data_IF_905383415096
#
_entry.id   IF_905383415096
#
_cell.length_a   1.000
_cell.length_b   1.000
_cell.length_c   1.000
_cell.angle_alpha   90.00
_cell.angle_beta   90.00
_cell.angle_gamma   90.00
#
_symmetry.space_group_name_H-M   'P 1'
#
loop_
_entity.id
_entity.type
_entity.pdbx_description
1 polymer ?
#
# COMPACT_ATOMS: atom_id res chain seq x y z
N UNK A 1 -42.21 36.02 89.94
CA UNK A 1 -41.60 36.88 88.91
C UNK A 1 -40.15 37.23 88.95
N UNK A 2 -39.46 37.01 87.72
CA UNK A 2 -38.12 37.60 87.47
C UNK A 2 -37.70 36.56 86.31
N UNK A 3 -37.26 36.86 85.14
CA UNK A 3 -37.19 36.35 83.78
C UNK A 3 -35.86 35.69 83.55
N UNK A 4 -35.56 35.03 82.66
CA UNK A 4 -34.70 33.59 82.22
C UNK A 4 -33.64 34.66 81.24
N UNK A 5 -32.26 34.40 81.16
CA UNK A 5 -31.03 34.93 80.07
C UNK A 5 -29.90 33.41 80.60
N UNK A 6 -29.95 32.84 79.07
CA UNK A 6 -29.22 31.57 79.02
C UNK A 6 -27.99 31.92 79.04
N UNK A 7 -26.93 31.33 79.42
CA UNK A 7 -25.35 30.79 78.91
C UNK A 7 -25.53 29.83 78.53
N UNK A 8 -25.34 29.52 76.94
CA UNK A 8 -24.97 28.03 76.36
C UNK A 8 -23.63 27.69 76.08
N UNK A 9 -23.25 26.61 76.23
CA UNK A 9 -21.39 26.13 76.32
C UNK A 9 -20.75 25.94 75.14
N UNK A 10 -19.71 26.51 74.99
CA UNK A 10 -18.82 25.95 74.25
C UNK A 10 -18.76 24.09 73.78
N UNK A 11 -19.22 24.28 72.46
CA UNK A 11 -18.41 22.76 72.04
C UNK A 11 -17.55 23.04 70.63
N UNK A 12 -16.42 22.64 71.51
CA UNK A 12 -15.04 22.68 70.45
C UNK A 12 -14.88 21.06 70.17
N UNK A 13 -14.64 20.79 68.81
CA UNK A 13 -13.95 19.22 68.16
C UNK A 13 -14.24 18.29 68.19
N UNK A 14 -14.69 17.74 66.64
CA UNK A 14 -14.51 16.96 65.86
C UNK A 14 -14.50 17.01 64.74
N UNK A 15 -13.84 17.67 63.91
CA UNK A 15 -14.12 17.43 61.99
C UNK A 15 -12.84 16.35 62.10
N UNK A 16 -13.27 15.31 61.64
CA UNK A 16 -12.59 14.27 61.52
C UNK A 16 -12.09 14.66 59.26
N UNK A 17 -11.06 15.03 59.11
CA UNK A 17 -10.93 15.05 57.74
C UNK A 17 -10.68 13.78 57.34
N UNK A 18 -11.78 13.67 56.37
CA UNK A 18 -11.77 12.19 55.38
C UNK A 18 -10.98 12.84 54.34
N UNK A 19 -9.97 11.92 53.91
CA UNK A 19 -8.76 11.84 52.67
C UNK A 19 -9.74 11.30 51.99
N UNK A 20 -9.80 11.99 51.09
CA UNK A 20 -10.86 10.55 49.62
C UNK A 20 -9.03 10.43 49.04
N UNK A 21 -9.17 9.36 49.16
CA UNK A 21 -7.92 8.32 48.29
C UNK A 21 -8.55 8.41 46.95
N UNK A 22 -7.99 8.93 46.59
CA UNK A 22 -8.36 9.19 44.91
C UNK A 22 -7.44 7.68 44.33
N UNK A 23 -8.08 6.69 43.95
CA UNK A 23 -7.77 5.61 43.52
C UNK A 23 -7.85 5.52 42.16
N UNK A 24 -6.21 5.78 41.83
CA UNK A 24 -5.82 5.68 40.10
C UNK A 24 -6.88 4.50 39.55
N UNK A 25 -7.85 4.18 38.85
CA UNK A 25 -8.49 3.21 38.08
C UNK A 25 -7.52 2.96 36.92
N UNK A 26 -6.62 2.11 37.58
CA UNK A 26 -5.64 1.18 36.25
C UNK A 26 -6.65 0.55 35.59
N UNK A 27 -6.78 0.66 34.15
CA UNK A 27 -7.56 0.18 33.40
C UNK A 27 -7.13 -0.73 32.58
N UNK A 28 -6.64 -1.74 33.15
CA UNK A 28 -6.18 -3.52 32.70
C UNK A 28 -7.63 -3.41 31.64
N UNK A 29 -6.56 -3.32 30.08
CA UNK A 29 -7.62 -3.54 28.91
C UNK A 29 -7.11 -5.27 29.14
N UNK A 30 -8.27 -5.98 29.67
CA UNK A 30 -8.41 -7.29 29.80
C UNK A 30 -8.48 -7.82 27.68
N UNK A 31 -8.21 -9.26 27.89
CA UNK A 31 -8.32 -9.52 26.50
C UNK A 31 -10.30 -9.53 26.24
N UNK A 32 -11.21 -9.39 26.77
CA UNK A 32 -12.86 -9.60 26.14
C UNK A 32 -13.02 -7.37 26.15
N UNK A 33 -12.02 -6.83 27.02
CA UNK A 33 -12.57 -5.03 26.73
C UNK A 33 -11.82 -5.14 25.49
N UNK A 34 -10.43 -5.74 25.24
CA UNK A 34 -9.79 -5.24 23.95
C UNK A 34 -10.52 -5.76 22.49
N UNK A 35 -11.01 -6.80 22.85
CA UNK A 35 -11.71 -7.27 21.55
C UNK A 35 -13.38 -7.57 21.62
N UNK A 36 -13.69 -6.99 22.26
CA UNK A 36 -15.80 -6.52 22.30
C UNK A 36 -16.28 -5.80 21.26
N UNK A 37 -15.39 -5.05 20.58
CA UNK A 37 -15.70 -4.46 19.05
C UNK A 37 -15.63 -5.32 18.06
N UNK A 38 -14.72 -6.70 18.07
CA UNK A 38 -14.89 -7.33 16.84
C UNK A 38 -16.22 -8.44 16.82
N UNK A 39 -16.58 -8.08 15.65
CA UNK A 39 -17.99 -8.58 14.68
C UNK A 39 -17.86 -9.73 14.47
N UNK A 40 -17.96 -10.86 15.42
CA UNK A 40 -17.66 -12.15 14.69
C UNK A 40 -18.85 -13.42 13.83
N UNK A 41 -20.03 -12.22 14.02
CA UNK A 41 -21.21 -13.18 13.41
C UNK A 41 -20.74 -13.33 11.83
N UNK A 42 -21.08 -14.80 11.37
CA UNK A 42 -20.50 -15.47 10.39
C UNK A 42 -21.90 -16.57 9.87
N UNK A 43 -22.47 -16.04 8.70
CA UNK A 43 -23.56 -16.14 7.72
C UNK A 43 -22.83 -17.14 6.84
N UNK A 44 -23.03 -18.86 6.98
CA UNK A 44 -22.16 -19.74 5.68
C UNK A 44 -22.74 -19.50 4.24
N UNK A 45 -21.76 -19.75 3.36
CA UNK A 45 -22.49 -19.32 2.07
C UNK A 45 -23.02 -20.95 1.47
N UNK A 46 -24.13 -20.92 0.69
CA UNK A 46 -25.05 -22.16 0.09
C UNK A 46 -24.81 -22.29 -1.58
N UNK A 47 -23.55 -22.87 -2.01
CA UNK A 47 -23.79 -22.98 -3.22
C UNK A 47 -23.80 -24.30 -3.59
N UNK A 48 -24.35 -24.64 -4.95
CA UNK A 48 -24.40 -26.13 -5.01
C UNK A 48 -22.88 -26.73 -5.58
N UNK A 49 -22.49 -27.42 -4.84
CA UNK A 49 -21.02 -28.33 -5.36
C UNK A 49 -21.28 -29.19 -5.94
N UNK A 50 -20.63 -29.46 -6.91
CA UNK A 50 -20.53 -30.88 -8.13
C UNK A 50 -20.12 -32.17 -7.41
N UNK A 51 -20.45 -33.51 -7.65
CA UNK A 51 -20.02 -34.00 -7.23
C UNK A 51 -18.70 -35.31 -7.47
N UNK A 52 -18.68 -34.20 -8.95
CA UNK A 52 -17.34 -34.80 -9.64
C UNK A 52 -15.87 -34.31 -8.92
N UNK A 53 -14.85 -34.80 -8.89
CA UNK A 53 -13.47 -34.69 -8.13
C UNK A 53 -12.88 -33.31 -9.41
N UNK A 54 -12.18 -32.58 -8.92
CA UNK A 54 -11.30 -31.32 -9.06
C UNK A 54 -10.43 -32.22 -10.59
N UNK A 55 -10.38 -32.40 -11.34
CA UNK A 55 -9.92 -32.16 -12.51
C UNK A 55 -8.40 -31.35 -12.67
N UNK A 56 -7.09 -31.99 -13.27
CA UNK A 56 -5.92 -31.01 -13.27
C UNK A 56 -6.07 -30.46 -14.03
N UNK A 57 -7.00 -29.72 -15.03
CA UNK A 57 -7.17 -28.76 -15.27
C UNK A 57 -8.15 -27.63 -15.07
N UNK A 58 -8.86 -28.04 -13.99
CA UNK A 58 -9.31 -27.02 -12.96
C UNK A 58 -8.28 -26.60 -11.90
N UNK A 59 -7.60 -27.68 -11.59
CA UNK A 59 -6.25 -27.30 -10.69
C UNK A 59 -5.61 -26.02 -11.00
N UNK A 60 -5.20 -26.64 -12.13
CA UNK A 60 -4.31 -25.13 -13.28
C UNK A 60 -4.96 -23.86 -13.45
N UNK A 61 -6.71 -23.89 -13.75
CA UNK A 61 -7.44 -22.80 -13.66
C UNK A 61 -7.32 -22.01 -12.38
N UNK A 62 -7.66 -22.75 -11.91
CA UNK A 62 -7.77 -21.96 -10.15
C UNK A 62 -6.47 -21.60 -9.45
N UNK A 63 -5.27 -21.83 -9.92
CA UNK A 63 -4.20 -21.43 -9.36
C UNK A 63 -4.07 -20.56 -10.18
N UNK A 64 -4.56 -20.43 -11.60
CA UNK A 64 -3.96 -19.15 -12.50
C UNK A 64 -4.92 -18.03 -12.29
N UNK A 65 -6.40 -17.86 -11.69
CA UNK A 65 -6.90 -17.36 -11.88
C UNK A 65 -7.05 -16.64 -10.13
N UNK A 66 -6.77 -17.07 -9.02
CA UNK A 66 -6.94 -17.05 -7.83
C UNK A 66 -5.50 -16.35 -7.36
N UNK A 67 -4.12 -16.63 -8.11
CA UNK A 67 -3.09 -16.52 -7.30
C UNK A 67 -3.23 -14.99 -8.29
N UNK A 68 -2.27 -14.20 -7.02
CA UNK A 68 -2.44 -12.75 -6.62
C UNK A 68 -3.75 -12.01 -7.26
N UNK A 69 -5.03 -12.30 -6.34
CA UNK A 69 -5.88 -11.92 -6.70
C UNK A 69 -5.96 -11.13 -5.18
N UNK A 70 -6.67 -9.58 -5.53
CA UNK A 70 -6.90 -8.67 -4.74
C UNK A 70 -8.36 -8.98 -4.08
N UNK A 71 -8.49 -8.86 -2.94
CA UNK A 71 -9.88 -8.91 -2.15
C UNK A 71 -9.82 -8.07 -0.94
N UNK A 72 -10.67 -7.74 -0.38
CA UNK A 72 -11.10 -7.04 1.00
C UNK A 72 -11.53 -7.75 2.24
N UNK A 73 -11.21 -7.95 3.28
CA UNK A 73 -11.19 -8.31 4.47
C UNK A 73 -12.74 -7.81 5.04
N UNK A 74 -13.86 -9.08 5.25
CA UNK A 74 -15.25 -8.86 5.60
C UNK A 74 -15.14 -8.62 7.04
N UNK A 75 -13.97 -9.24 7.83
CA UNK A 75 -13.45 -9.84 9.18
C UNK A 75 -12.73 -8.96 9.86
N UNK A 76 -12.06 -8.92 11.07
CA UNK A 76 -10.62 -8.65 11.21
C UNK A 76 -9.97 -9.66 10.79
N UNK A 77 -9.02 -9.98 10.38
CA UNK A 77 -8.45 -11.11 10.04
C UNK A 77 -6.99 -11.75 11.15
N UNK A 78 -6.99 -12.45 11.79
CA UNK A 78 -6.00 -12.79 12.64
C UNK A 78 -4.71 -12.98 11.97
N UNK A 79 -3.62 -12.97 12.42
CA UNK A 79 -2.31 -13.46 12.18
C UNK A 79 -2.24 -14.69 12.36
N UNK A 80 -2.56 -15.27 11.54
CA UNK A 80 -2.55 -16.70 11.67
C UNK A 80 -3.34 -17.75 10.92
N UNK A 81 -3.81 -19.32 11.40
CA UNK A 81 -4.76 -20.21 10.38
C UNK A 81 -6.23 -19.88 10.90
N UNK A 82 -7.26 -19.58 9.79
CA UNK A 82 -8.53 -19.80 10.16
C UNK A 82 -8.76 -20.87 9.66
N UNK A 83 -9.46 -21.67 9.67
CA UNK A 83 -10.24 -23.17 8.98
C UNK A 83 -11.56 -22.57 8.01
N UNK A 84 -11.98 -22.99 7.13
CA UNK A 84 -13.52 -22.52 6.12
C UNK A 84 -13.67 -24.02 6.06
N UNK A 85 -15.47 -23.89 6.84
CA UNK A 85 -15.66 -25.10 6.00
C UNK A 85 -16.70 -24.97 4.51
N UNK A 86 -16.09 -25.79 3.25
CA UNK A 86 -16.76 -25.02 2.47
C UNK A 86 -18.56 -25.55 2.79
N UNK A 87 -19.46 -24.20 2.40
CA UNK A 87 -20.84 -23.69 2.72
C UNK A 87 -21.11 -24.49 4.29
N UNK A 88 -20.31 -24.38 5.53
CA UNK A 88 -20.13 -24.51 6.32
C UNK A 88 -19.58 -23.67 7.43
N UNK A 89 -19.08 -23.68 8.48
CA UNK A 89 -18.50 -23.20 9.55
C UNK A 89 -17.28 -22.27 9.70
N UNK A 90 -16.86 -21.71 10.26
CA UNK A 90 -15.56 -20.61 10.29
C UNK A 90 -14.83 -21.38 11.87
N UNK A 91 -13.92 -21.76 11.59
CA UNK A 91 -13.10 -22.56 13.01
C UNK A 91 -12.04 -21.28 12.73
N UNK A 92 -11.28 -21.53 14.13
CA UNK A 92 -11.65 -21.44 15.30
C UNK A 92 -13.29 -20.37 15.70
N UNK A 93 -13.76 -21.10 16.49
CA UNK A 93 -15.18 -20.22 17.01
C UNK A 93 -15.08 -19.11 17.74
N UNK A 94 -15.97 -18.14 17.80
CA UNK A 94 -16.06 -16.51 18.18
C UNK A 94 -15.19 -16.31 19.26
N UNK A 95 -14.76 -17.28 20.46
CA UNK A 95 -14.38 -16.93 21.31
C UNK A 95 -12.48 -16.82 21.08
N UNK A 96 -12.59 -18.20 20.56
CA UNK A 96 -10.97 -18.41 19.89
C UNK A 96 -10.33 -17.72 19.02
N UNK A 97 -11.34 -17.09 18.51
CA UNK A 97 -11.19 -16.28 17.08
C UNK A 97 -10.45 -15.02 17.56
N UNK A 98 -11.61 -14.54 18.65
CA UNK A 98 -11.23 -13.09 19.65
C UNK A 98 -9.40 -13.01 19.99
N UNK A 99 -9.45 -14.64 20.93
CA UNK A 99 -8.10 -15.13 21.59
C UNK A 99 -6.83 -14.85 21.02
N UNK A 100 -7.01 -15.72 19.41
CA UNK A 100 -6.00 -15.04 18.20
C UNK A 100 -5.68 -13.82 18.22
N UNK A 101 -6.47 -13.19 17.93
CA UNK A 101 -6.57 -11.71 17.69
C UNK A 101 -5.99 -10.88 18.71
N UNK A 102 -5.93 -11.54 19.95
CA UNK A 102 -5.65 -10.41 20.88
C UNK A 102 -3.75 -10.84 20.96
N UNK A 103 -3.46 -12.18 21.08
CA UNK A 103 -2.49 -12.84 21.65
C UNK A 103 -1.08 -12.71 20.46
N UNK A 104 -2.00 -12.70 19.06
CA UNK A 104 -1.11 -12.90 17.75
C UNK A 104 -1.12 -11.45 17.23
N UNK A 105 -1.96 -10.79 17.49
CA UNK A 105 -2.47 -9.71 16.51
C UNK A 105 -3.66 -9.55 15.03
N UNK A 106 -3.55 -8.46 14.90
CA UNK A 106 -4.75 -8.62 13.39
C UNK A 106 -3.52 -8.29 12.46
N UNK A 107 -3.97 -9.15 11.43
CA UNK A 107 -3.51 -9.43 10.34
C UNK A 107 -4.05 -8.15 9.23
N UNK A 108 -5.27 -8.34 9.44
CA UNK A 108 -6.37 -7.26 8.34
C UNK A 108 -7.40 -6.54 9.22
N UNK A 109 -7.57 -5.58 8.86
CA UNK A 109 -8.83 -4.89 9.66
C UNK A 109 -9.89 -5.13 8.61
N UNK A 110 -11.26 -5.14 8.90
CA UNK A 110 -12.50 -4.67 8.11
C UNK A 110 -12.46 -4.04 7.10
N UNK A 111 -12.53 -4.22 5.97
CA UNK A 111 -12.46 -3.29 4.42
C UNK A 111 -11.24 -3.32 4.63
N UNK A 112 -10.01 -3.76 5.12
CA UNK A 112 -8.65 -3.68 4.34
C UNK A 112 -7.99 -4.24 3.33
N UNK A 113 -7.80 -3.88 2.52
CA UNK A 113 -6.89 -4.91 0.92
C UNK A 113 -6.12 -6.36 1.48
N UNK A 114 -6.56 -7.12 0.84
CA UNK A 114 -5.83 -8.44 1.01
C UNK A 114 -5.53 -8.52 -0.08
N UNK A 115 -4.25 -9.59 -0.69
CA UNK A 115 -3.49 -10.07 -1.30
C UNK A 115 -3.38 -11.42 -1.41
N UNK A 116 -3.71 -12.58 -2.49
CA UNK A 116 -3.82 -13.64 -2.29
C UNK A 116 -2.11 -14.30 -2.94
N UNK A 117 -1.28 -14.19 -1.99
CA UNK A 117 -0.02 -14.63 -2.31
C UNK A 117 0.83 -15.95 -2.40
N UNK A 118 0.04 -16.85 -1.73
CA UNK A 118 0.22 -18.29 -2.30
C UNK A 118 -1.26 -19.03 -2.28
N UNK A 119 -1.24 -19.94 -2.94
CA UNK A 119 -2.40 -21.06 -3.24
C UNK A 119 -2.23 -22.39 -3.35
N UNK A 120 -2.09 -23.23 -2.31
CA UNK A 120 -1.81 -24.55 -2.25
C UNK A 120 -3.06 -25.89 -2.09
N UNK A 121 -3.27 -25.94 -3.47
CA UNK A 121 -4.47 -26.96 -3.86
C UNK A 121 -4.13 -28.69 -3.31
N UNK A 122 -4.83 -29.48 -1.90
CA UNK A 122 -4.52 -30.09 -1.35
C UNK A 122 -5.56 -31.33 -1.50
N UNK A 123 -5.79 -32.19 -1.30
CA UNK A 123 -7.03 -33.58 -1.31
C UNK A 123 -8.26 -32.65 -0.91
N UNK A 124 -7.97 -32.60 0.01
CA UNK A 124 -9.66 -32.16 0.93
C UNK A 124 -9.48 -30.66 0.92
N UNK A 125 -8.70 -30.09 0.99
CA UNK A 125 -8.46 -28.51 0.76
C UNK A 125 -7.58 -27.51 -0.12
N UNK A 126 -8.04 -26.50 0.03
CA UNK A 126 -7.65 -25.39 -0.72
C UNK A 126 -7.24 -24.37 0.49
N UNK A 127 -5.60 -23.87 0.55
CA UNK A 127 -4.98 -23.06 1.00
C UNK A 127 -4.81 -21.81 0.50
N UNK A 128 -5.16 -21.02 1.35
CA UNK A 128 -4.86 -19.53 0.32
C UNK A 128 -4.18 -19.06 1.36
N UNK A 129 -2.64 -18.31 1.05
CA UNK A 129 -2.46 -17.65 2.31
C UNK A 129 -2.14 -16.26 1.41
N UNK A 130 -2.78 -14.87 2.65
CA UNK A 130 -3.10 -13.85 2.54
C UNK A 130 -1.64 -12.82 2.74
N UNK A 131 -1.48 -11.82 2.50
CA UNK A 131 -0.60 -10.72 2.52
C UNK A 131 1.01 -11.51 3.10
N UNK A 132 1.32 -12.76 2.20
CA UNK A 132 2.79 -13.26 2.78
C UNK A 132 2.45 -14.33 3.51
N UNK A 133 1.21 -14.59 4.32
CA UNK A 133 0.76 -15.85 5.36
C UNK A 133 1.50 -15.62 6.19
N UNK A 134 0.74 -16.20 7.52
CA UNK A 134 1.30 -16.38 8.88
C UNK A 134 2.74 -16.78 9.31
N UNK A 135 3.33 -17.54 8.43
CA UNK A 135 4.91 -18.16 8.60
C UNK A 135 5.72 -16.97 7.84
N UNK A 136 7.11 -17.14 8.04
CA UNK A 136 7.66 -16.32 7.58
C UNK A 136 8.32 -17.22 6.12
N UNK A 137 8.74 -17.42 5.67
CA UNK A 137 9.37 -18.07 4.31
C UNK A 137 10.93 -18.15 4.85
N UNK A 138 11.11 -19.62 4.83
CA UNK A 138 12.42 -19.86 5.12
C UNK A 138 13.25 -19.68 4.11
N UNK A 139 14.22 -18.63 3.94
CA UNK A 139 15.31 -18.48 2.82
C UNK A 139 17.04 -18.80 3.50
N UNK A 140 16.85 -20.27 3.31
CA UNK A 140 18.37 -20.82 3.45
C UNK A 140 19.27 -20.01 3.23
N UNK A 141 19.83 -19.07 2.32
CA UNK A 141 20.90 -18.44 2.40
C UNK A 141 21.37 -16.97 2.89
N UNK A 142 19.92 -16.78 3.88
CA UNK A 142 19.76 -15.84 5.26
C UNK A 142 20.48 -16.37 6.58
N UNK A 143 21.31 -17.74 6.12
CA UNK A 143 21.97 -18.41 7.35
C UNK A 143 23.58 -18.30 7.17
N UNK A 144 23.62 -18.12 5.68
CA UNK A 144 25.19 -17.89 5.02
C UNK A 144 25.78 -16.65 5.63
N UNK A 145 26.71 -16.33 6.38
CA UNK A 145 27.77 -15.38 6.28
C UNK A 145 29.41 -16.12 5.75
N UNK A 146 29.48 -14.55 5.05
CA UNK A 146 31.00 -14.90 4.62
C UNK A 146 31.52 -13.51 4.80
N UNK A 147 32.93 -13.39 5.91
CA UNK A 147 33.98 -12.41 5.95
C UNK A 147 33.05 -11.62 6.67
N UNK A 148 31.98 -12.61 7.89
CA UNK A 148 31.35 -11.47 9.09
C UNK A 148 29.94 -10.92 8.67
N UNK A 149 29.98 -10.84 6.87
CA UNK A 149 29.03 -10.27 6.65
C UNK A 149 27.50 -11.66 5.63
N UNK A 150 26.18 -11.19 6.11
CA UNK A 150 25.34 -12.20 6.00
C UNK A 150 25.45 -12.05 4.02
N UNK A 151 24.99 -12.87 3.52
CA UNK A 151 25.15 -12.91 1.73
C UNK A 151 23.93 -12.56 1.33
N UNK A 152 22.61 -12.66 2.00
CA UNK A 152 21.73 -11.95 2.02
C UNK A 152 21.00 -11.27 3.69
N UNK A 153 20.69 -9.73 2.95
CA UNK A 153 20.14 -8.64 3.57
C UNK A 153 18.57 -9.31 4.40
N UNK A 154 19.17 -9.68 5.72
CA UNK A 154 17.77 -10.12 6.94
C UNK A 154 16.97 -8.79 7.10
N UNK A 155 15.82 -8.55 6.03
CA UNK A 155 15.40 -7.61 6.77
C UNK A 155 14.46 -7.56 7.54
N UNK A 156 14.50 -8.92 8.49
CA UNK A 156 13.83 -8.76 9.71
C UNK A 156 11.94 -8.70 9.36
N UNK A 157 11.92 -9.02 8.40
CA UNK A 157 10.66 -9.10 7.80
C UNK A 157 9.69 -10.00 8.52
N UNK A 158 8.40 -9.53 9.81
CA UNK A 158 7.99 -10.47 10.31
C UNK A 158 6.71 -10.72 9.74
N UNK A 159 6.11 -12.36 9.41
CA UNK A 159 5.18 -12.45 9.00
C UNK A 159 3.63 -11.78 9.54
N UNK A 160 3.56 -11.11 9.01
CA UNK A 160 1.80 -10.22 9.27
C UNK A 160 0.68 -10.66 8.66
N UNK A 161 0.94 -11.87 7.67
CA UNK A 161 -0.33 -12.21 6.85
C UNK A 161 -1.11 -13.09 7.64
N UNK A 162 -2.14 -13.51 7.10
CA UNK A 162 -3.18 -14.77 7.09
C UNK A 162 -3.29 -15.53 6.12
N UNK A 163 -3.49 -16.97 6.89
CA UNK A 163 -3.81 -18.30 5.50
C UNK A 163 -5.86 -19.13 6.07
N UNK A 164 -6.36 -18.83 5.01
CA UNK A 164 -7.45 -19.56 5.11
C UNK A 164 -7.19 -20.83 4.26
N UNK A 165 -7.44 -21.52 5.07
CA UNK A 165 -8.14 -23.52 4.46
C UNK A 165 -9.61 -23.56 4.47
N UNK A 166 -9.92 -23.70 2.98
CA UNK A 166 -11.02 -23.91 2.51
C UNK A 166 -11.06 -25.08 2.75
N UNK A 167 -11.89 -26.18 3.93
CA UNK A 167 -12.12 -27.48 3.42
C UNK A 167 -13.13 -27.75 2.60
N UNK A 168 -13.13 -29.19 2.28
CA UNK A 168 -14.19 -29.75 1.43
C UNK A 168 -14.48 -31.19 2.16
N UNK A 169 -15.31 -31.29 2.79
CA UNK A 169 -15.46 -32.54 3.39
C UNK A 169 -16.18 -33.80 2.58
N UNK A 170 -15.80 -34.55 2.03
CA UNK A 170 -15.26 -35.56 0.95
C UNK A 170 -14.26 -35.27 -0.16
N UNK A 171 -13.52 -34.28 -0.09
CA UNK A 171 -12.56 -34.08 -1.12
C UNK A 171 -12.67 -32.61 -1.87
N UNK A 172 -12.01 -32.34 -2.70
CA UNK A 172 -12.58 -30.87 -3.58
C UNK A 172 -13.15 -31.15 -4.61
N UNK A 173 -14.45 -30.63 -4.91
CA UNK A 173 -15.06 -31.16 -6.39
C UNK A 173 -14.79 -30.25 -7.18
N UNK A 174 -15.29 -30.04 -8.70
CA UNK A 174 -15.15 -29.73 -9.69
C UNK A 174 -15.81 -28.18 -9.60
N UNK A 175 -14.60 -27.38 -9.16
CA UNK A 175 -15.12 -26.02 -9.11
C UNK A 175 -14.27 -25.42 -9.64
N UNK A 176 -15.26 -23.71 -10.05
CA UNK A 176 -14.55 -22.88 -10.79
C UNK A 176 -13.95 -21.42 -10.03
N UNK A 177 -12.83 -20.86 -10.20
CA UNK A 177 -12.64 -19.71 -9.42
C UNK A 177 -13.67 -18.90 -8.99
N UNK A 178 -14.84 -18.27 -9.95
CA UNK A 178 -15.90 -17.71 -9.20
C UNK A 178 -16.32 -18.60 -7.60
N UNK A 179 -16.57 -19.76 -8.33
CA UNK A 179 -17.53 -20.49 -6.83
C UNK A 179 -16.38 -20.54 -5.59
N UNK A 180 -14.97 -20.78 -6.30
CA UNK A 180 -14.29 -20.73 -4.35
C UNK A 180 -14.01 -19.20 -4.18
N UNK A 181 -14.55 -18.09 -4.95
CA UNK A 181 -14.05 -16.66 -4.18
C UNK A 181 -15.88 -16.88 -3.50
N UNK A 182 -16.87 -16.93 -4.02
CA UNK A 182 -17.84 -16.90 -3.35
C UNK A 182 -17.71 -17.97 -2.39
N UNK A 183 -17.33 -19.34 -2.10
CA UNK A 183 -16.79 -19.44 -0.93
C UNK A 183 -15.93 -18.66 0.43
N UNK A 184 -15.68 -18.06 -0.20
CA UNK A 184 -14.58 -17.58 0.70
C UNK A 184 -15.21 -16.10 1.38
N UNK A 185 -16.16 -15.75 0.59
CA UNK A 185 -16.70 -14.08 0.64
C UNK A 185 -17.13 -13.94 2.10
N UNK A 186 -17.79 -15.00 2.86
CA UNK A 186 -18.09 -14.54 4.72
C UNK A 186 -16.71 -13.99 5.04
N UNK A 187 -15.72 -14.19 4.93
CA UNK A 187 -14.08 -13.83 5.28
C UNK A 187 -14.03 -12.57 4.58
N UNK A 188 -13.64 -12.87 2.72
CA UNK A 188 -12.82 -11.83 1.92
C UNK A 188 -13.71 -12.04 0.98
N UNK A 189 -13.95 -10.67 0.70
CA UNK A 189 -14.99 -10.05 -0.96
C UNK A 189 -13.71 -9.65 -1.65
N UNK A 190 -13.97 -10.90 -3.13
CA UNK A 190 -12.99 -10.57 -4.18
C UNK A 190 -14.15 -10.08 -5.52
N UNK A 191 -15.35 -9.72 -5.06
CA UNK A 191 -16.29 -9.11 -6.16
C UNK A 191 -16.01 -7.29 -6.33
N UNK A 192 -15.23 -6.66 -5.28
CA UNK A 192 -14.85 -5.55 -5.35
C UNK A 192 -13.62 -5.18 -6.72
N UNK A 193 -14.55 -4.60 -7.78
CA UNK A 193 -13.82 -3.92 -8.52
C UNK A 193 -12.67 -3.16 -8.38
N UNK A 194 -11.77 -3.06 -9.57
CA UNK A 194 -10.68 -2.46 -8.99
C UNK A 194 -10.67 -1.08 -9.38
N UNK A 195 -10.00 0.24 -8.59
CA UNK A 195 -10.24 1.47 -8.64
C UNK A 195 -10.00 1.73 -10.38
N UNK A 196 -9.15 1.25 -11.24
CA UNK A 196 -9.65 1.36 -12.52
C UNK A 196 -10.62 0.83 -13.47
N UNK A 197 -11.11 -0.20 -12.98
CA UNK A 197 -12.71 -1.19 -13.57
C UNK A 197 -14.00 -0.45 -12.83
N UNK A 198 -13.40 0.19 -11.56
CA UNK A 198 -14.77 1.18 -10.95
C UNK A 198 -14.98 2.34 -11.95
N UNK A 199 -14.08 2.98 -12.03
CA UNK A 199 -14.12 4.42 -12.91
C UNK A 199 -14.11 3.47 -14.22
N UNK A 200 -13.78 2.87 -14.97
CA UNK A 200 -14.56 1.94 -16.41
C UNK A 200 -15.72 1.79 -16.49
N UNK A 201 -16.53 1.78 -15.14
CA UNK A 201 -18.07 1.03 -15.48
C UNK A 201 -18.81 2.82 -15.20
N UNK A 202 -17.83 4.13 -15.19
CA UNK A 202 -18.53 5.34 -14.66
C UNK A 202 -18.47 5.79 -16.54
N UNK A 203 -17.67 5.48 -17.35
CA UNK A 203 -17.99 6.27 -18.76
C UNK A 203 -18.73 5.48 -19.46
N UNK A 204 -18.63 6.30 -20.54
CA UNK A 204 -20.01 6.45 -21.73
C UNK A 204 -19.82 4.84 -22.75
N UNK A 205 -20.66 4.62 -22.85
CA UNK A 205 -20.84 2.84 -23.46
C UNK A 205 -19.48 2.71 -24.61
N UNK A 206 -19.39 3.89 -25.19
CA UNK A 206 -18.34 4.02 -26.23
C UNK A 206 -16.71 3.47 -25.62
N UNK A 207 -16.13 4.04 -24.86
CA UNK A 207 -15.14 4.41 -23.80
C UNK A 207 -15.19 2.87 -23.20
N UNK A 208 -15.69 2.43 -22.53
CA UNK A 208 -16.07 1.34 -21.37
C UNK A 208 -16.07 -0.07 -22.85
N UNK A 209 -16.48 -0.20 -23.60
CA UNK A 209 -16.36 -1.31 -24.90
C UNK A 209 -14.54 -0.88 -24.98
N UNK A 210 -13.81 -0.15 -25.44
CA UNK A 210 -12.40 0.19 -25.82
C UNK A 210 -11.83 -0.31 -24.72
N UNK A 211 -12.09 0.14 -23.70
CA UNK A 211 -11.29 0.05 -22.30
C UNK A 211 -11.29 -1.77 -22.15
N UNK A 212 -12.48 -2.52 -22.34
CA UNK A 212 -12.72 -3.35 -21.86
C UNK A 212 -12.00 -4.29 -23.14
N UNK A 213 -11.90 -4.01 -24.36
CA UNK A 213 -11.19 -4.56 -25.80
C UNK A 213 -9.96 -4.44 -25.62
N UNK A 214 -9.20 -3.74 -24.39
CA UNK A 214 -8.08 -2.93 -24.34
C UNK A 214 -7.35 -2.23 -25.63
N UNK A 215 -8.17 -1.44 -25.34
CA UNK A 215 -8.54 -0.35 -27.20
C UNK A 215 -8.23 1.07 -26.32
N UNK A 216 -7.22 1.79 -27.01
CA UNK A 216 -7.00 3.37 -26.88
C UNK A 216 -7.23 3.74 -27.65
N UNK A 217 -8.68 4.95 -27.66
CA UNK A 217 -8.72 5.67 -28.56
C UNK A 217 -7.97 7.26 -28.18
N UNK A 218 -7.90 7.88 -29.65
CA UNK A 218 -7.44 9.19 -29.26
C UNK A 218 -8.24 10.32 -28.94
N UNK A 219 -8.09 10.93 -28.35
CA UNK A 219 -8.73 12.45 -27.44
C UNK A 219 -9.23 11.48 -25.77
N UNK A 220 -8.68 10.31 -25.34
CA UNK A 220 -8.37 9.62 -24.24
C UNK A 220 -7.85 10.31 -23.07
N UNK A 221 -8.18 10.63 -21.79
CA UNK A 221 -7.22 11.18 -20.86
C UNK A 221 -5.94 9.70 -20.44
N UNK A 222 -5.00 10.09 -19.80
CA UNK A 222 -4.22 9.16 -18.59
C UNK A 222 -4.73 8.13 -18.36
N UNK A 223 -6.08 8.67 -17.26
CA UNK A 223 -6.51 7.54 -16.34
C UNK A 223 -7.52 6.58 -17.33
N UNK A 224 -8.19 7.21 -18.14
CA UNK A 224 -8.34 5.80 -19.19
C UNK A 224 -7.84 5.32 -20.08
N UNK A 225 -6.60 5.50 -20.19
CA UNK A 225 -5.23 4.58 -20.81
C UNK A 225 -4.99 3.85 -19.25
N UNK A 226 -4.27 4.23 -18.75
CA UNK A 226 -4.42 3.56 -17.56
C UNK A 226 -5.42 2.25 -17.65
N UNK A 227 -6.61 2.56 -17.55
CA UNK A 227 -7.65 1.94 -16.88
C UNK A 227 -7.83 0.51 -18.07
N UNK A 228 -7.28 0.65 -19.43
CA UNK A 228 -7.69 0.23 -20.63
C UNK A 228 -6.71 -0.97 -20.78
N UNK A 229 -4.91 -0.35 -20.59
CA UNK A 229 -4.36 -0.54 -21.33
C UNK A 229 -2.92 -1.08 -19.71
N UNK A 230 -3.45 -0.46 -18.22
CA UNK A 230 -2.40 -0.81 -16.72
C UNK A 230 -1.41 0.19 -17.45
N UNK A 231 -0.29 0.02 -16.35
CA UNK A 231 0.90 1.04 -16.31
C UNK A 231 1.65 0.87 -17.55
N UNK A 232 2.51 1.74 -18.03
CA UNK A 232 3.23 1.94 -19.22
C UNK A 232 4.72 0.74 -19.02
N UNK A 233 5.29 0.70 -19.51
CA UNK A 233 6.33 -0.48 -19.33
C UNK A 233 7.65 0.47 -19.41
N UNK A 234 7.40 1.84 -20.38
CA UNK A 234 8.23 2.55 -20.61
C UNK A 234 7.85 3.73 -20.88
N UNK A 235 8.02 5.44 -20.13
CA UNK A 235 7.66 6.41 -20.40
C UNK A 235 8.57 7.57 -20.76
N UNK A 236 8.59 8.02 -22.16
CA UNK A 236 9.25 8.96 -22.43
C UNK A 236 8.66 10.11 -22.58
N UNK A 237 9.18 11.57 -21.93
CA UNK A 237 8.67 13.03 -22.33
C UNK A 237 9.52 13.39 -23.38
N UNK A 238 9.39 14.31 -24.21
CA UNK A 238 10.21 14.77 -25.55
C UNK A 238 9.63 16.01 -25.51
N UNK A 239 10.53 16.84 -26.39
CA UNK A 239 9.57 18.15 -27.09
C UNK A 239 10.10 17.74 -28.60
N UNK A 240 9.09 18.08 -29.50
CA UNK A 240 9.34 18.02 -30.84
C UNK A 240 10.91 18.58 -31.05
N UNK A 241 12.08 17.85 -32.19
CA UNK A 241 13.29 18.38 -32.02
C UNK A 241 13.05 19.30 -32.93
N UNK A 242 13.16 20.49 -32.94
CA UNK A 242 13.41 21.73 -33.97
C UNK A 242 13.30 23.07 -33.35
N UNK A 243 12.07 23.33 -32.34
CA UNK A 243 11.72 24.46 -31.68
C UNK A 243 11.48 24.14 -30.46
N UNK A 244 12.32 25.57 -30.03
CA UNK A 244 12.63 25.59 -28.34
C UNK A 244 11.27 26.22 -27.98
N UNK A 245 9.90 26.43 -28.58
CA UNK A 245 8.87 26.55 -28.25
C UNK A 245 7.94 25.41 -28.42
N UNK A 246 8.46 24.47 -29.20
CA UNK A 246 7.73 23.45 -29.81
C UNK A 246 6.50 22.42 -28.15
N UNK A 247 5.30 22.02 -28.58
CA UNK A 247 4.71 21.57 -27.42
C UNK A 247 5.39 19.86 -26.93
N UNK A 248 5.50 19.98 -25.89
CA UNK A 248 6.00 19.17 -24.89
C UNK A 248 4.89 17.78 -25.68
N UNK A 249 5.55 16.51 -25.84
CA UNK A 249 4.45 15.12 -25.33
C UNK A 249 5.18 14.40 -24.71
N UNK A 250 4.40 14.19 -24.52
CA UNK A 250 4.66 12.50 -23.53
C UNK A 250 3.77 11.44 -24.08
N UNK A 251 5.45 10.54 -24.55
CA UNK A 251 4.95 8.91 -25.26
C UNK A 251 4.94 7.37 -24.42
N UNK A 252 3.78 6.84 -24.13
CA UNK A 252 3.91 5.67 -23.30
C UNK A 252 3.95 4.85 -24.00
N UNK A 253 4.74 3.69 -23.47
CA UNK A 253 5.24 2.75 -24.43
C UNK A 253 4.70 1.21 -24.32
N UNK A 254 4.18 0.52 -24.92
CA UNK A 254 3.42 -0.73 -24.45
C UNK A 254 3.91 -1.62 -25.23
N UNK A 255 4.64 -2.83 -24.09
CA UNK A 255 5.29 -3.98 -24.87
C UNK A 255 6.68 -4.14 -25.60
N UNK A 256 6.95 -5.07 -26.07
CA UNK A 256 8.32 -5.24 -26.12
C UNK A 256 8.45 -6.14 -27.34
N UNK A 257 8.89 -6.11 -28.78
CA UNK A 257 9.68 -6.81 -29.44
C UNK A 257 9.66 -8.62 -29.33
N UNK A 258 9.04 -9.98 -29.33
CA UNK A 258 8.28 -9.97 -30.31
C UNK A 258 6.55 -9.59 -30.28
N UNK A 259 6.34 -9.12 -29.21
CA UNK A 259 4.57 -8.99 -29.45
C UNK A 259 4.19 -7.23 -29.57
N UNK A 260 2.80 -7.23 -29.77
CA UNK A 260 2.63 -6.19 -30.45
C UNK A 260 2.75 -5.33 -29.69
N UNK A 261 3.74 -3.89 -30.38
CA UNK A 261 4.13 -2.83 -29.77
C UNK A 261 2.87 -1.75 -29.78
N UNK A 262 2.67 -0.86 -28.71
CA UNK A 262 1.42 0.25 -28.69
C UNK A 262 2.86 1.51 -28.77
N UNK A 263 2.46 2.41 -29.30
CA UNK A 263 2.99 4.22 -28.90
C UNK A 263 1.82 4.67 -28.91
N UNK A 264 1.91 5.33 -27.49
CA UNK A 264 0.49 5.97 -27.21
C UNK A 264 1.09 8.20 -27.08
N UNK A 265 0.79 8.56 -28.00
CA UNK A 265 1.21 9.92 -27.60
C UNK A 265 0.40 10.79 -27.05
N UNK A 266 0.77 11.60 -25.52
CA UNK A 266 -0.28 12.30 -25.22
C UNK A 266 0.48 13.46 -25.56
N UNK A 267 -0.80 14.64 -25.98
CA UNK A 267 -0.48 16.01 -25.76
C UNK A 267 -1.64 16.73 -24.49
N UNK A 268 -0.57 17.24 -23.29
CA UNK A 268 -1.62 17.83 -22.10
C UNK A 268 -1.40 16.35 -21.28
N UNK A 269 -2.84 16.32 -21.35
CA UNK A 269 -3.77 14.93 -20.12
C UNK A 269 -3.99 14.14 -21.42
N UNK A 270 -4.22 14.33 -23.17
CA UNK A 270 -5.16 13.59 -23.63
C UNK A 270 -4.19 13.03 -24.68
N UNK A 271 -4.72 11.69 -25.14
CA UNK A 271 -4.39 10.94 -26.35
C UNK A 271 -4.05 11.84 -27.40
N UNK A 272 -3.00 12.26 -28.03
CA UNK A 272 -3.09 12.69 -29.80
C UNK A 272 -2.77 11.63 -31.43
N UNK A 273 -1.76 10.61 -30.81
CA UNK A 273 -1.79 9.82 -31.80
C UNK A 273 -1.09 8.11 -30.93
N UNK A 274 -1.78 7.39 -31.45
CA UNK A 274 -1.70 5.83 -31.10
C UNK A 274 -1.23 5.58 -32.50
N UNK A 275 -0.18 4.43 -32.03
CA UNK A 275 0.47 3.81 -33.12
C UNK A 275 0.58 2.35 -32.59
N UNK A 276 0.46 1.76 -33.40
CA UNK A 276 0.25 0.13 -33.56
C UNK A 276 0.77 -0.44 -34.14
N UNK A 277 2.16 -1.18 -33.50
CA UNK A 277 2.88 -2.06 -34.40
C UNK A 277 2.81 -3.71 -34.23
N UNK A 278 1.86 -4.42 -34.83
CA UNK A 278 1.73 -5.52 -34.77
C UNK A 278 3.09 -6.59 -35.54
N UNK A 279 3.31 -7.52 -35.45
CA UNK A 279 4.95 -8.40 -36.40
C UNK A 279 3.94 -8.77 -37.59
N UNK A 280 4.72 -8.35 -38.73
CA UNK A 280 3.88 -8.41 -39.92
C UNK A 280 2.98 -8.01 -40.65
N UNK A 281 2.68 -7.05 -39.80
CA UNK A 281 1.42 -6.08 -40.26
C UNK A 281 2.42 -4.25 -40.91
N UNK A 282 1.81 -3.54 -41.26
CA UNK A 282 2.26 -2.14 -41.65
C UNK A 282 1.96 -1.09 -40.37
N UNK A 283 2.94 -0.29 -40.08
CA UNK A 283 2.16 0.09 -38.22
C UNK A 283 0.87 1.11 -38.54
N UNK A 284 0.07 0.56 -37.80
CA UNK A 284 -1.49 1.29 -37.82
C UNK A 284 -1.46 2.67 -36.92
N UNK A 285 -1.53 3.82 -37.45
CA UNK A 285 -1.84 4.82 -37.12
C UNK A 285 -2.52 5.82 -36.85
N UNK A 286 -3.12 6.07 -35.86
CA UNK A 286 -4.21 6.58 -35.32
C UNK A 286 -4.42 8.13 -34.63
N UNK A 287 -4.61 9.35 -36.02
CA UNK A 287 -4.04 10.62 -35.24
C UNK A 287 -5.68 11.45 -34.93
N UNK A 288 -6.64 10.79 -35.56
CA UNK A 288 -8.18 11.96 -35.58
C UNK A 288 -8.65 11.55 -34.64
N UNK A 289 -9.41 11.88 -33.65
CA UNK A 289 -9.89 12.00 -32.09
C UNK A 289 -11.41 11.45 -32.97
N UNK A 290 -11.49 10.13 -32.60
CA UNK A 290 -12.82 9.41 -32.14
C UNK A 290 -13.43 9.55 -31.19
N UNK A 291 -13.42 10.46 -30.77
CA UNK A 291 -14.52 10.64 -29.30
C UNK A 291 -14.95 12.04 -29.73
N UNK A 292 -16.36 11.92 -29.71
CA UNK A 292 -17.30 12.92 -29.82
C UNK A 292 -17.03 13.93 -28.43
N UNK A 293 -17.85 15.46 -28.86
CA UNK A 293 -17.22 16.11 -27.80
C UNK A 293 -17.51 16.10 -26.58
N UNK A 294 -19.67 15.49 -26.61
CA UNK A 294 -20.21 15.12 -25.52
C UNK A 294 -19.56 14.06 -24.44
N UNK A 295 -18.75 12.95 -25.40
CA UNK A 295 -18.52 11.76 -24.51
C UNK A 295 -16.94 11.68 -24.07
N UNK A 296 -15.92 13.46 -24.21
CA UNK A 296 -14.87 13.52 -23.14
C UNK A 296 -15.75 14.35 -22.08
N UNK A 297 -15.12 13.05 -20.95
CA UNK A 297 -15.27 13.55 -19.01
C UNK A 297 -14.62 15.13 -18.93
N UNK A 298 -15.12 15.97 -18.60
CA UNK A 298 -14.32 16.74 -17.79
C UNK A 298 -13.42 16.47 -17.00
N UNK A 299 -12.22 17.29 -17.20
CA UNK A 299 -10.91 17.06 -16.39
C UNK A 299 -11.69 17.04 -14.89
N UNK A 300 -12.24 15.77 -14.21
CA UNK A 300 -12.54 15.52 -12.55
C UNK A 300 -11.58 15.51 -12.29
N UNK A 301 -11.23 16.53 -11.29
CA UNK A 301 -10.32 16.84 -9.81
C UNK A 301 -10.48 15.28 -9.07
N UNK A 302 -9.17 15.07 -8.59
CA UNK A 302 -9.62 14.05 -7.45
C UNK A 302 -9.15 14.24 -6.18
N UNK A 303 -11.15 14.25 -5.72
CA UNK A 303 -11.37 15.11 -4.05
C UNK A 303 -10.71 13.64 -3.98
N UNK A 304 -9.77 14.34 -2.68
CA UNK A 304 -9.36 13.51 -1.76
C UNK A 304 -10.13 13.76 -0.50
N UNK A 305 -10.21 12.67 0.97
CA UNK A 305 -10.86 12.99 1.80
C UNK A 305 -10.16 14.68 2.71
N UNK A 306 -11.51 15.30 2.70
CA UNK A 306 -11.12 16.48 2.95
C UNK A 306 -11.47 17.33 2.29
N UNK A 307 -11.82 17.64 1.07
CA UNK A 307 -12.22 18.55 -0.15
C UNK A 307 -13.58 18.53 0.26
N UNK A 308 -14.09 19.87 0.30
CA UNK A 308 -15.64 20.13 -0.21
C UNK A 308 -15.72 19.80 -1.89
N UNK A 309 -17.12 19.38 -2.55
CA UNK A 309 -17.77 19.29 -3.50
C UNK A 309 -18.09 21.09 -3.63
N UNK A 310 -17.99 21.34 -4.91
CA UNK A 310 -18.44 22.94 -5.02
C UNK A 310 -19.75 22.79 -5.47
N UNK A 311 -20.36 23.90 -4.43
CA UNK A 311 -22.11 23.97 -4.32
C UNK A 311 -22.06 24.97 -5.28
N UNK A 312 -22.79 24.65 -6.46
CA UNK A 312 -23.50 25.06 -7.45
C UNK A 312 -23.70 27.10 -7.62
N UNK A 313 -23.44 27.68 -6.11
CA UNK A 313 -23.91 29.09 -6.09
C UNK A 313 -22.69 30.00 -5.41
N UNK A 314 -21.46 29.42 -6.06
CA UNK A 314 -20.34 30.52 -5.56
C UNK A 314 -19.24 30.86 -6.82
N UNK A 315 -19.56 31.57 -8.10
CA UNK A 315 -19.25 32.26 -8.70
C UNK A 315 -17.86 33.44 -8.33
N UNK A 316 -18.12 33.77 -7.25
CA UNK A 316 -17.39 34.84 -6.77
C UNK A 316 -17.09 35.07 -5.68
N UNK A 317 -16.34 34.37 -4.96
CA UNK A 317 -14.76 34.78 -4.45
C UNK A 317 -13.65 33.46 -4.16
N UNK A 318 -12.23 34.09 -4.42
CA UNK A 318 -11.41 33.94 -4.70
C UNK A 318 -11.24 33.21 -2.92
N UNK A 319 -11.54 32.04 -2.70
CA UNK A 319 -11.52 31.26 -1.27
C UNK A 319 -9.82 30.54 -1.37
N UNK A 320 -9.39 31.13 -0.37
CA UNK A 320 -8.11 30.39 -0.10
C UNK A 320 -8.56 29.18 0.96
N UNK A 321 -7.84 28.19 0.57
CA UNK A 321 -7.78 27.02 1.27
C UNK A 321 -7.71 27.32 3.06
N UNK A 322 -8.61 26.80 3.90
CA UNK A 322 -8.51 26.81 5.26
C UNK A 322 -7.03 26.50 6.32
N UNK A 323 -6.72 27.58 6.51
CA UNK A 323 -5.57 27.10 7.36
C UNK A 323 -5.45 26.35 8.22
N UNK A 324 -3.93 25.72 8.44
CA UNK A 324 -3.92 24.20 8.88
C UNK A 324 -4.31 24.83 10.78
N UNK A 325 -5.07 23.13 10.91
CA UNK A 325 -5.37 23.20 12.95
C UNK A 325 -4.66 24.02 13.35
N UNK A 326 -4.60 25.14 14.22
CA UNK A 326 -3.68 25.62 14.88
C UNK A 326 -4.08 25.01 16.20
N UNK A 327 -2.76 24.86 17.46
CA UNK A 327 -3.16 24.47 18.75
C UNK A 327 -3.52 25.57 19.46
N UNK A 328 -3.82 27.04 18.54
CA UNK A 328 -4.67 28.06 19.53
C UNK A 328 -6.45 28.01 20.06
N UNK A 329 -6.72 28.43 20.47
CA UNK A 329 -7.93 28.57 21.22
C UNK A 329 -8.29 29.66 19.84
N UNK A 330 -9.87 29.66 19.80
CA UNK A 330 -10.44 30.82 18.65
C UNK A 330 -10.63 32.11 19.95
N UNK A 331 -10.13 33.20 19.13
CA UNK A 331 -9.74 34.29 19.62
C UNK A 331 -8.40 34.85 20.46
N UNK A 332 -7.45 34.02 20.36
CA UNK A 332 -5.97 34.84 20.61
C UNK A 332 -4.80 35.67 19.18
N UNK A 333 -4.93 36.69 19.51
CA UNK A 333 -4.16 37.76 18.36
C UNK A 333 -3.31 37.20 18.06
N UNK A 334 -2.41 37.01 17.37
CA UNK A 334 -0.92 36.86 16.96
C UNK A 334 -0.16 37.97 17.02
N UNK A 335 0.91 37.77 17.62
CA UNK A 335 2.19 38.69 17.62
C UNK A 335 2.35 39.56 16.33
N UNK A 336 2.79 40.67 15.93
CA UNK A 336 2.66 41.44 14.74
C UNK A 336 3.81 40.97 13.97
N UNK A 337 4.60 39.86 14.23
CA UNK A 337 5.88 40.04 13.45
C UNK A 337 6.04 37.78 13.53
N UNK A 338 4.78 37.47 12.82
CA UNK A 338 4.67 36.06 12.71
C UNK A 338 4.09 36.01 11.22
N UNK A 339 4.94 35.73 10.05
CA UNK A 339 5.42 35.29 8.94
C UNK A 339 5.92 34.14 8.50
N UNK A 340 5.09 33.24 9.39
CA UNK A 340 4.73 31.44 9.02
C UNK A 340 6.22 30.96 9.03
N UNK A 341 7.38 31.25 9.58
CA UNK A 341 8.55 30.79 9.64
C UNK A 341 8.69 30.15 10.75
N UNK A 342 8.56 28.81 11.13
CA UNK A 342 9.07 28.31 12.47
C UNK A 342 10.98 29.06 12.73
N UNK A 343 10.50 29.63 13.90
CA UNK A 343 11.90 30.21 14.62
C UNK A 343 12.52 29.13 15.16
N UNK A 344 13.99 28.56 14.57
CA UNK A 344 14.86 27.98 15.57
C UNK A 344 15.73 28.66 16.61
N UNK A 345 15.77 28.15 18.17
CA UNK A 345 16.45 28.91 18.62
C UNK A 345 17.69 29.23 18.44
N UNK A 346 17.97 30.17 18.74
CA UNK A 346 19.76 30.99 17.67
C UNK A 346 20.07 30.62 19.24
N UNK A 347 21.45 30.17 18.91
CA UNK A 347 22.70 29.90 20.19
C UNK A 347 22.29 31.11 21.16
N UNK A 348 22.08 33.02 21.06
CA UNK A 348 22.18 33.57 21.90
C UNK A 348 21.39 33.50 23.61
N UNK A 349 20.46 32.51 23.58
CA UNK A 349 20.54 32.08 24.65
C UNK A 349 20.84 30.66 25.74
N UNK A 350 22.00 30.90 25.40
CA UNK A 350 23.18 29.89 25.97
C UNK A 350 23.21 30.07 27.35
N UNK A 351 22.69 31.17 27.71
CA UNK A 351 22.87 32.00 29.16
C UNK A 351 21.67 31.36 30.33
N UNK A 352 21.06 30.29 30.09
CA UNK A 352 20.06 29.72 30.93
C UNK A 352 19.87 28.04 30.81
N UNK A 353 20.78 27.63 31.24
CA UNK A 353 21.24 26.29 31.55
C UNK A 353 21.88 25.76 32.71
N UNK A 354 20.90 26.21 33.30
CA UNK A 354 21.30 25.78 35.07
C UNK A 354 20.19 25.62 35.56
N UNK A 355 19.77 24.16 35.99
CA UNK A 355 18.61 23.68 36.64
C UNK A 355 17.43 22.55 35.61
N UNK A 356 18.14 22.33 34.59
CA UNK A 356 17.30 21.17 34.27
C UNK A 356 18.15 19.75 34.41
N UNK A 357 17.81 18.85 35.46
CA UNK A 357 18.54 17.52 35.17
C UNK A 357 17.96 16.39 34.50
N UNK A 358 19.21 15.56 34.19
CA UNK A 358 19.21 15.23 32.96
C UNK A 358 18.35 13.96 33.08
N UNK A 359 18.00 13.83 31.95
CA UNK A 359 17.32 12.43 31.35
C UNK A 359 17.99 11.28 31.38
N UNK A 360 17.74 9.95 32.10
CA UNK A 360 18.59 8.70 32.07
C UNK A 360 18.52 8.40 30.44
N UNK A 361 19.68 7.90 30.06
CA UNK A 361 19.70 7.20 28.78
C UNK A 361 19.16 6.08 28.48
N UNK A 362 18.46 5.46 27.82
CA UNK A 362 17.95 4.12 27.42
C UNK A 362 18.76 3.28 26.94
N UNK A 363 19.18 1.66 27.38
CA UNK A 363 20.50 1.31 27.05
C UNK A 363 20.22 0.26 25.76
N UNK A 364 21.02 0.59 24.69
CA UNK A 364 21.14 0.43 24.00
C UNK A 364 22.14 0.66 22.65
N UNK A 365 22.26 2.09 22.64
CA UNK A 365 22.88 3.12 21.17
C UNK A 365 24.09 3.45 21.36
N UNK A 366 25.04 2.95 20.04
CA UNK A 366 26.41 3.17 19.82
C UNK A 366 26.71 4.36 19.86
N UNK A 367 27.78 5.28 20.65
CA UNK A 367 28.54 6.37 20.60
C UNK A 367 28.77 6.83 19.22
N UNK A 368 28.46 8.31 18.55
CA UNK A 368 28.87 8.87 17.68
C UNK A 368 30.71 9.37 18.25
N UNK A 369 31.70 9.32 17.20
CA UNK A 369 32.70 10.04 17.55
C UNK A 369 32.99 10.98 17.00
N UNK A 370 32.87 12.54 17.18
CA UNK A 370 32.91 13.23 17.05
C UNK A 370 33.29 14.16 17.72
N UNK A 371 34.61 14.01 18.33
CA UNK A 371 35.84 15.19 19.02
C UNK A 371 37.00 14.31 19.10
N UNK A 372 37.82 14.81 17.97
CA UNK A 372 39.31 14.38 18.28
C UNK A 372 39.90 15.88 17.37
N UNK A 373 41.02 16.15 18.32
CA UNK A 373 41.43 17.39 17.48
C UNK A 373 42.91 17.06 16.28
N UNK A 374 43.08 17.74 15.44
CA UNK A 374 44.28 17.80 14.99
C UNK A 374 45.17 19.02 14.79
N UNK A 375 46.51 18.39 15.09
CA UNK A 375 47.56 19.65 14.34
C UNK A 375 48.53 18.80 13.21
N UNK A 376 49.71 19.45 12.66
CA UNK A 376 49.65 19.91 11.20
C UNK A 376 50.09 19.67 10.32
N UNK A 377 50.20 19.85 8.69
CA UNK A 377 50.51 19.62 7.59
C UNK A 377 51.97 19.25 7.65
N UNK A 378 52.52 18.84 6.76
CA UNK A 378 53.78 18.48 5.85
C UNK A 378 53.73 17.92 4.97
N UNK A 379 54.59 18.78 3.75
CA UNK A 379 53.99 18.75 1.88
C UNK A 379 54.95 17.71 1.43
N UNK A 380 55.11 17.23 0.58
CA UNK A 380 55.41 16.54 -1.23
C UNK A 380 55.96 15.31 -0.76
N UNK A 381 56.08 14.27 -1.42
CA UNK A 381 55.78 14.45 -3.39
C UNK A 381 56.14 12.91 -3.62
N UNK A 382 55.83 12.49 -5.15
CA UNK A 382 54.96 11.05 -5.21
C UNK A 382 55.81 10.14 -5.56
N UNK A 383 55.30 8.77 -5.74
CA UNK A 383 55.61 7.92 -6.60
C UNK A 383 54.81 6.88 -7.19
N UNK A 384 55.25 6.86 -8.73
CA UNK A 384 54.22 5.81 -9.52
C UNK A 384 54.99 4.73 -9.01
N UNK A 385 53.25 3.96 -9.69
CA UNK A 385 53.11 2.23 -10.13
C UNK A 385 51.83 1.96 -10.68
N UNK A 386 51.74 1.51 -11.94
CA UNK A 386 50.26 1.19 -12.64
C UNK A 386 50.82 -0.93 -12.69
N UNK A 387 49.74 -1.48 -12.64
CA UNK A 387 50.25 -2.64 -12.88
C UNK A 387 48.92 -2.53 -13.98
N UNK A 388 49.99 -3.79 -14.77
CA UNK A 388 49.60 -4.04 -16.01
C UNK A 388 48.58 -4.95 -16.71
N UNK A 389 48.25 -4.85 -18.15
CA UNK A 389 47.26 -5.47 -18.81
C UNK A 389 47.75 -6.93 -18.95
N UNK A 390 47.19 -7.72 -19.21
CA UNK A 390 47.65 -9.23 -20.14
C UNK A 390 46.80 -9.06 -21.19
N UNK A 391 48.01 -9.43 -22.42
CA UNK A 391 47.42 -9.58 -23.68
C UNK A 391 47.19 -11.08 -23.98
N UNK A 392 46.06 -11.53 -24.43
CA UNK A 392 46.03 -12.28 -25.90
C UNK A 392 45.62 -13.91 -26.33
N UNK A 393 45.01 -14.30 -26.80
CA UNK A 393 45.07 -15.82 -26.87
C UNK A 393 43.77 -15.39 -28.01
N UNK A 394 44.06 -15.27 -29.33
CA UNK A 394 43.05 -16.86 -30.35
C UNK A 394 41.93 -16.24 -30.97
N UNK A 395 42.40 -15.81 -32.11
CA UNK A 395 41.21 -15.84 -32.88
C UNK A 395 41.32 -17.01 -34.42
N UNK A 396 41.01 -17.77 -35.24
CA UNK A 396 41.02 -18.68 -35.92
C UNK A 396 39.93 -18.26 -37.26
N UNK A 397 41.41 -18.19 -38.51
CA UNK A 397 41.42 -17.48 -39.69
C UNK A 397 40.94 -18.96 -40.37
N UNK A 398 40.13 -18.37 -41.49
CA UNK A 398 39.08 -19.13 -42.57
C UNK A 398 39.78 -18.69 -44.10
N UNK A 399 39.94 -20.33 -44.38
CA UNK A 399 40.62 -19.97 -45.89
C UNK A 399 39.30 -19.68 -47.10
N UNK A 400 39.44 -19.18 -48.10
CA UNK A 400 38.80 -18.92 -49.02
C UNK A 400 39.53 -18.48 -50.32
N UNK A 401 39.12 -18.97 -51.02
CA UNK A 401 40.05 -18.87 -52.54
C UNK A 401 39.56 -17.88 -53.52
N UNK A 402 40.71 -17.47 -54.27
CA UNK A 402 40.00 -16.44 -55.25
C UNK A 402 40.05 -17.36 -56.37
N UNK A 403 39.02 -16.58 -57.37
CA UNK A 403 39.28 -16.90 -59.48
C UNK A 403 39.88 -15.70 -59.59
N UNK A 404 40.16 -15.89 -60.85
CA UNK A 404 40.87 -15.60 -61.91
C UNK A 404 41.10 -16.32 -63.34
N UNK A 405 41.05 -15.97 -64.43
CA UNK A 405 40.31 -14.62 -64.82
C UNK A 405 39.04 -14.58 -65.69
#
# INVERSE_FOLDING_TARGET
MAIRTHRWALFAGFFVLSAQVVYSQVFVVGEKTATADISTSFTPTNLPLSKEKLNERGRRDLVRNLAAEQGFAHRPLPIGVITLTANGDLSPGADKYREMIYRKGQAAAPGDRVVVTALNIKGDQIVVDLNGGPYAKHRFLSHIQLNNNNVVANNGEQPMGSRITLVFPGGIPDVSAPEVKALLEPVVDFGVKSGNQAYADTLPPKLRNAIAAHEVLVGMNHRMVLAALGAPERKVREQDSGDPNGARYEEWIYGHVPQTVRFVRFHGDRVATVQIAVLGKPIEIHDQNELEEGEMPSNTRQVAMGDRVPSKDEEDASAAAPPPPSLRLPGEAAPANAQGKVQYPTDKDAGRKADRQPIPAAPGSPADPASQSMPPSQTRQPNSQQPNRPQDIGRPQTPGTGTTP
#
